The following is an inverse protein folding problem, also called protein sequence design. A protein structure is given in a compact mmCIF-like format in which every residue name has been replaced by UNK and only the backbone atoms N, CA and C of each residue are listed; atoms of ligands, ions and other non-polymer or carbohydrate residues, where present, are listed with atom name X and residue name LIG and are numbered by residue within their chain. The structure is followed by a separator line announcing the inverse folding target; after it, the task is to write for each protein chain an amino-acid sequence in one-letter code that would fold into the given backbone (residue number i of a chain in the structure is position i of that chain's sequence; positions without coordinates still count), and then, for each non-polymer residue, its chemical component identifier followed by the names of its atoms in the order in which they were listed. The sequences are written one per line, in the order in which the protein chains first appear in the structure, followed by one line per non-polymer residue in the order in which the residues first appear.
data_IF_078469172733
#
_entry.id   IF_078469172733
#
_cell.length_a   1.000
_cell.length_b   1.000
_cell.length_c   1.000
_cell.angle_alpha   90.00
_cell.angle_beta   90.00
_cell.angle_gamma   90.00
#
_symmetry.space_group_name_H-M   'P 1'
#
loop_
_entity.id
_entity.type
_entity.pdbx_description
1 polymer ?
#
# COMPACT_ATOMS: atom_id res chain seq x y z
N UNK A 1 -47.96 14.73 19.71
CA UNK A 1 -46.67 15.17 18.79
C UNK A 1 -47.18 16.68 18.89
N UNK A 2 -45.50 17.41 18.66
CA UNK A 2 -45.05 19.35 18.84
C UNK A 2 -46.06 19.63 17.60
N UNK A 3 -47.02 20.85 18.14
CA UNK A 3 -47.75 21.33 16.59
C UNK A 3 -46.68 22.18 15.44
N UNK A 4 -45.73 22.15 16.18
CA UNK A 4 -44.17 22.83 15.14
C UNK A 4 -43.45 21.26 14.53
N UNK A 5 -43.64 20.60 14.90
CA UNK A 5 -43.47 19.18 13.93
C UNK A 5 -44.33 19.26 12.63
N UNK A 6 -45.68 19.43 12.84
CA UNK A 6 -46.36 19.07 11.79
C UNK A 6 -46.22 19.97 10.87
N UNK A 7 -46.04 21.02 11.58
CA UNK A 7 -46.01 22.81 10.12
C UNK A 7 -44.90 22.41 9.77
N UNK A 8 -43.67 22.11 10.06
CA UNK A 8 -42.38 21.30 9.59
C UNK A 8 -42.74 20.50 8.51
N UNK A 9 -43.35 19.34 8.61
CA UNK A 9 -43.27 18.20 8.15
C UNK A 9 -44.08 18.79 6.63
N UNK A 10 -45.21 19.21 6.65
CA UNK A 10 -46.19 19.83 5.46
C UNK A 10 -45.64 21.06 5.00
N UNK A 11 -44.64 21.90 5.55
CA UNK A 11 -44.00 22.93 4.35
C UNK A 11 -42.69 22.63 3.83
N UNK A 12 -42.15 21.02 4.57
CA UNK A 12 -40.83 20.45 3.99
C UNK A 12 -40.05 21.30 4.09
N UNK A 13 -39.73 22.19 4.95
CA UNK A 13 -38.86 22.78 5.66
C UNK A 13 -37.52 22.45 5.57
N UNK A 14 -37.58 21.33 6.01
CA UNK A 14 -35.74 20.22 5.82
C UNK A 14 -35.43 20.00 4.59
N UNK A 15 -36.69 20.28 3.55
CA UNK A 15 -36.06 19.91 2.02
C UNK A 15 -35.62 21.49 1.95
N UNK A 16 -36.55 22.22 2.10
CA UNK A 16 -35.52 23.91 1.55
C UNK A 16 -34.75 24.16 2.16
N UNK A 17 -34.08 23.46 3.69
CA UNK A 17 -32.44 23.69 3.69
C UNK A 17 -31.53 22.80 3.19
N UNK A 18 -32.01 21.68 3.07
CA UNK A 18 -31.45 20.86 2.37
C UNK A 18 -30.74 21.18 1.68
N UNK A 19 -32.03 22.02 0.00
CA UNK A 19 -31.75 22.87 -1.46
C UNK A 19 -30.56 23.71 -0.94
N UNK A 20 -30.86 24.74 0.37
CA UNK A 20 -30.01 25.63 0.63
C UNK A 20 -28.76 24.96 0.67
N UNK A 21 -28.47 24.47 1.50
CA UNK A 21 -27.02 24.07 1.46
C UNK A 21 -26.19 23.41 0.31
N UNK A 22 -26.84 22.69 -0.44
CA UNK A 22 -26.69 22.07 -2.32
C UNK A 22 -26.46 23.17 -3.10
N UNK A 23 -27.16 24.37 -3.10
CA UNK A 23 -26.70 25.62 -3.76
C UNK A 23 -25.95 26.56 -3.26
N UNK A 24 -25.42 26.63 -2.40
CA UNK A 24 -23.91 26.91 -1.50
C UNK A 24 -22.89 26.45 -1.79
N UNK A 25 -22.83 25.17 -2.12
CA UNK A 25 -21.99 23.89 -2.21
C UNK A 25 -21.27 24.42 -3.19
N UNK A 26 -22.60 24.52 -4.69
CA UNK A 26 -22.11 24.92 -6.07
C UNK A 26 -21.44 26.38 -6.10
N UNK A 27 -21.67 27.26 -5.13
CA UNK A 27 -20.74 28.32 -5.36
C UNK A 27 -19.18 28.50 -4.22
N UNK A 28 -18.96 26.73 -4.27
CA UNK A 28 -17.54 26.89 -3.43
C UNK A 28 -16.64 26.85 -4.05
N UNK A 29 -15.31 26.60 -3.94
CA UNK A 29 -14.34 26.47 -4.73
C UNK A 29 -14.11 24.44 -4.76
N UNK A 30 -13.97 24.08 -5.69
CA UNK A 30 -13.67 22.22 -6.03
C UNK A 30 -12.88 21.67 -5.05
N UNK A 31 -12.89 20.85 -3.95
CA UNK A 31 -11.96 20.51 -3.06
C UNK A 31 -11.26 19.03 -3.41
N UNK A 32 -12.22 18.82 -4.60
CA UNK A 32 -11.69 17.30 -5.32
C UNK A 32 -10.49 17.79 -6.66
N UNK A 33 -9.91 16.85 -6.71
CA UNK A 33 -8.47 16.50 -7.00
C UNK A 33 -9.18 15.95 -8.48
N UNK A 34 -8.69 16.45 -9.77
CA UNK A 34 -8.99 15.76 -11.23
C UNK A 34 -8.19 14.64 -11.42
N UNK A 35 -7.97 13.81 -10.74
CA UNK A 35 -7.31 11.90 -11.24
C UNK A 35 -7.29 11.76 -12.10
N UNK A 36 -6.45 10.89 -13.28
CA UNK A 36 -5.49 10.83 -12.61
C UNK A 36 -4.33 11.99 -13.41
N UNK A 37 -4.82 13.29 -13.69
CA UNK A 37 -3.82 14.42 -14.01
C UNK A 37 -3.11 14.57 -13.15
N UNK A 38 -3.87 14.96 -11.57
CA UNK A 38 -3.87 15.37 -10.45
C UNK A 38 -3.58 14.24 -9.66
N UNK A 39 -2.51 14.11 -8.72
CA UNK A 39 -2.34 13.16 -7.73
C UNK A 39 -2.37 13.95 -6.21
N UNK A 40 -2.90 13.15 -4.93
CA UNK A 40 -2.99 13.71 -4.16
C UNK A 40 -1.63 13.17 -2.91
N UNK A 41 -0.95 13.74 -1.99
CA UNK A 41 0.16 13.96 -1.46
C UNK A 41 -0.69 12.32 -0.55
N UNK A 42 0.78 10.92 -0.92
CA UNK A 42 0.89 9.82 -0.20
C UNK A 42 1.56 10.06 0.78
N UNK A 43 0.77 9.45 2.23
CA UNK A 43 1.71 9.18 3.35
C UNK A 43 2.99 8.71 3.24
N UNK A 44 4.05 8.91 3.58
CA UNK A 44 5.51 7.56 3.41
C UNK A 44 4.74 6.70 4.08
N UNK A 45 3.99 6.07 5.15
CA UNK A 45 3.30 5.07 5.52
C UNK A 45 2.54 4.18 4.89
N UNK A 46 1.89 4.61 3.59
CA UNK A 46 1.48 3.97 2.72
C UNK A 46 1.96 2.87 2.25
N UNK A 47 0.43 1.92 2.29
CA UNK A 47 0.81 0.30 2.35
C UNK A 47 0.49 -0.11 0.79
N UNK A 48 1.20 0.38 -0.41
CA UNK A 48 0.70 -0.39 -1.99
C UNK A 48 1.67 -0.98 -2.20
N UNK A 49 2.45 -1.36 -3.61
CA UNK A 49 2.83 -2.56 -4.03
C UNK A 49 4.24 -2.75 -3.35
N UNK A 50 4.22 -4.23 -3.23
CA UNK A 50 5.49 -4.69 -2.99
C UNK A 50 6.49 -4.53 -3.86
N UNK A 51 7.93 -4.07 -2.83
CA UNK A 51 9.23 -4.54 -3.23
C UNK A 51 10.39 -5.04 -2.24
N UNK A 52 11.54 -5.67 -3.13
CA UNK A 52 12.34 -6.13 -2.59
C UNK A 52 13.27 -5.37 -2.41
N UNK A 53 14.03 -5.25 -2.31
CA UNK A 53 15.09 -3.82 -1.90
C UNK A 53 16.63 -4.73 -1.81
N UNK A 54 17.49 -4.14 -2.55
CA UNK A 54 19.18 -4.49 -2.67
C UNK A 54 19.79 -3.08 -1.69
N UNK A 55 21.12 -3.25 -1.67
CA UNK A 55 21.80 -2.61 -1.05
C UNK A 55 22.40 -1.56 -2.20
N UNK A 56 23.80 -1.05 -1.91
CA UNK A 56 24.12 0.32 -3.07
C UNK A 56 24.86 -0.83 -3.78
N UNK A 57 25.55 -2.15 -3.36
CA UNK A 57 26.41 -2.72 -3.83
C UNK A 57 26.06 -3.56 -5.05
N UNK A 58 24.45 -3.53 -5.38
CA UNK A 58 23.93 -4.28 -6.03
C UNK A 58 23.40 -5.64 -5.35
N UNK A 59 23.72 -6.35 -4.34
CA UNK A 59 23.21 -7.51 -3.61
C UNK A 59 21.80 -7.21 -2.85
N UNK A 60 21.10 -8.55 -2.99
CA UNK A 60 19.57 -8.42 -2.14
C UNK A 60 20.07 -8.27 -0.74
N UNK A 61 19.48 -7.40 -0.37
CA UNK A 61 19.28 -7.57 1.03
C UNK A 61 18.34 -8.75 1.90
N UNK A 62 17.30 -9.29 0.88
CA UNK A 62 17.09 -10.52 1.81
C UNK A 62 17.97 -11.81 2.12
N UNK A 63 17.61 -11.72 3.40
CA UNK A 63 18.33 -13.17 3.82
C UNK A 63 18.06 -14.65 4.34
N UNK A 64 16.98 -14.52 3.33
CA UNK A 64 15.87 -15.62 3.31
C UNK A 64 15.25 -16.49 5.08
N UNK A 65 15.29 -15.40 5.93
CA UNK A 65 14.61 -15.75 7.46
C UNK A 65 13.74 -16.20 7.47
N UNK A 66 12.51 -15.82 6.60
CA UNK A 66 11.62 -17.00 6.04
C UNK A 66 10.07 -15.67 7.60
N UNK A 67 10.70 -15.04 8.25
CA UNK A 67 9.71 -14.59 9.20
C UNK A 67 8.15 -13.43 8.42
N UNK A 68 9.19 -12.82 7.37
CA UNK A 68 7.55 -12.51 6.33
C UNK A 68 6.81 -13.62 5.99
N UNK A 69 7.27 -15.00 5.70
CA UNK A 69 6.02 -15.65 5.10
C UNK A 69 5.40 -16.56 6.18
N UNK A 70 6.12 -16.43 7.59
CA UNK A 70 5.63 -16.93 8.96
C UNK A 70 4.67 -16.12 9.46
N UNK A 71 4.52 -14.57 9.39
CA UNK A 71 3.81 -13.57 10.35
C UNK A 71 2.62 -13.27 9.19
N UNK A 72 2.58 -13.85 8.06
CA UNK A 72 1.61 -13.34 6.71
C UNK A 72 0.44 -13.84 6.87
N UNK A 73 -0.76 -13.28 7.82
CA UNK A 73 -1.91 -13.68 8.06
C UNK A 73 -2.89 -13.95 6.94
N UNK A 74 -2.74 -13.61 5.50
CA UNK A 74 -3.06 -14.33 4.66
C UNK A 74 -2.31 -15.50 3.86
N UNK A 75 -1.21 -15.98 4.25
CA UNK A 75 -0.82 -16.71 3.59
C UNK A 75 -0.18 -16.73 2.53
N UNK A 76 0.05 -15.23 1.73
CA UNK A 76 0.41 -14.80 0.59
C UNK A 76 1.60 -14.71 -0.26
N UNK A 77 2.97 -15.07 0.88
CA UNK A 77 4.33 -15.41 0.65
C UNK A 77 4.60 -16.52 0.76
N UNK A 78 5.35 -16.66 -0.13
CA UNK A 78 6.27 -18.47 -0.34
C UNK A 78 7.80 -18.11 -0.59
N UNK A 79 8.09 -18.79 0.17
CA UNK A 79 10.02 -18.17 0.35
C UNK A 79 10.48 -19.76 0.14
N UNK A 80 11.61 -19.74 -0.80
CA UNK A 80 12.14 -21.26 -0.90
C UNK A 80 13.69 -20.77 -0.58
N UNK A 81 14.76 -21.44 -0.13
CA UNK A 81 16.30 -20.97 0.35
C UNK A 81 17.18 -21.82 0.18
N UNK A 82 18.61 -21.35 -0.60
CA UNK A 82 19.31 -22.39 -0.56
C UNK A 82 20.53 -22.02 0.57
N UNK A 83 21.02 -22.49 1.29
CA UNK A 83 22.25 -22.85 2.41
C UNK A 83 23.53 -22.11 0.68
N UNK A 84 24.56 -21.27 1.51
CA UNK A 84 25.17 -21.39 0.42
C UNK A 84 26.89 -21.35 1.05
N UNK A 85 28.03 -21.78 0.33
CA UNK A 85 28.70 -22.29 0.87
C UNK A 85 29.83 -21.66 2.34
N UNK A 86 29.58 -20.32 2.51
CA UNK A 86 29.96 -19.37 3.34
C UNK A 86 28.87 -19.57 4.69
N UNK A 87 27.78 -20.58 4.73
CA UNK A 87 27.01 -20.65 6.00
C UNK A 87 25.60 -19.31 5.87
N UNK A 88 26.15 -18.71 5.11
CA UNK A 88 24.81 -17.92 4.82
C UNK A 88 23.61 -18.62 3.86
N UNK A 89 22.11 -17.85 3.72
CA UNK A 89 21.31 -18.27 2.91
C UNK A 89 20.57 -16.99 2.10
N UNK A 90 20.38 -17.71 1.00
CA UNK A 90 19.74 -16.81 -0.14
C UNK A 90 18.63 -17.57 -0.63
N UNK A 91 17.57 -16.66 -0.49
CA UNK A 91 16.39 -16.97 -1.32
C UNK A 91 16.63 -17.34 -2.85
N UNK A 92 16.00 -18.49 -3.01
CA UNK A 92 15.88 -19.29 -4.76
C UNK A 92 14.68 -19.01 -5.07
N UNK A 93 13.12 -18.70 -4.46
CA UNK A 93 12.30 -18.07 -4.40
C UNK A 93 11.59 -17.61 -3.48
N UNK A 94 11.17 -16.31 -3.93
CA UNK A 94 10.43 -15.58 -3.42
C UNK A 94 8.92 -15.24 -3.89
N UNK A 95 7.96 -15.67 -3.86
CA UNK A 95 6.49 -15.45 -4.14
C UNK A 95 5.87 -14.49 -3.59
N UNK A 96 4.78 -13.74 -3.95
CA UNK A 96 3.91 -13.14 -3.32
C UNK A 96 2.31 -13.17 -4.20
N UNK A 97 1.28 -13.97 -3.74
CA UNK A 97 -0.21 -13.24 -4.50
C UNK A 97 -0.42 -12.59 -4.09
N UNK A 98 -0.38 -11.44 -4.59
CA UNK A 98 -1.01 -10.04 -4.53
C UNK A 98 -2.45 -9.89 -4.12
N UNK A 99 -3.41 -11.03 -4.99
CA UNK A 99 -4.55 -10.88 -5.02
C UNK A 99 -4.82 -11.81 -3.42
N UNK A 100 -4.02 -12.47 -2.50
CA UNK A 100 -4.35 -12.78 -1.08
C UNK A 100 -4.11 -11.77 -0.56
N UNK A 101 -2.96 -10.98 -0.38
CA UNK A 101 -2.43 -9.84 0.15
C UNK A 101 -3.42 -8.62 0.09
N UNK A 102 -3.28 -8.28 1.90
CA UNK A 102 -4.54 -7.67 2.30
C UNK A 102 -3.75 -6.23 2.80
N UNK A 103 -2.35 -6.14 2.48
CA UNK A 103 -1.85 -5.14 2.68
C UNK A 103 -1.32 -4.10 4.24
N UNK A 104 -1.42 -5.42 4.91
CA UNK A 104 -1.62 -5.42 6.64
C UNK A 104 -0.08 -4.76 6.87
N UNK A 105 1.18 -4.92 5.80
CA UNK A 105 1.96 -4.20 6.45
C UNK A 105 3.16 -5.35 7.59
N UNK A 106 2.75 -6.14 7.82
CA UNK A 106 3.32 -7.01 9.23
C UNK A 106 4.62 -8.03 8.13
N UNK A 107 4.77 -7.99 6.92
CA UNK A 107 5.70 -8.50 6.36
C UNK A 107 7.20 -7.76 6.59
N UNK A 108 6.55 -5.85 6.01
CA UNK A 108 7.86 -5.34 6.31
C UNK A 108 7.97 -4.58 7.62
N UNK A 109 7.34 -4.62 8.74
CA UNK A 109 7.83 -4.74 10.17
C UNK A 109 8.33 -5.86 10.55
N UNK A 110 8.31 -6.73 10.29
CA UNK A 110 9.00 -8.27 10.45
C UNK A 110 10.37 -7.82 9.67
N UNK A 111 10.64 -7.88 9.07
CA UNK A 111 11.86 -7.93 8.09
C UNK A 111 13.10 -7.35 8.87
N UNK A 112 14.16 -7.99 9.26
CA UNK A 112 15.30 -7.42 10.60
C UNK A 112 16.21 -6.65 9.51
N UNK A 113 16.14 -6.53 8.38
CA UNK A 113 17.38 -5.98 7.07
C UNK A 113 16.95 -4.93 6.36
N UNK A 114 15.20 -4.60 6.68
CA UNK A 114 14.20 -3.84 5.50
C UNK A 114 14.20 -4.48 3.82
N UNK A 115 14.06 -5.76 3.87
CA UNK A 115 14.54 -5.97 2.09
C UNK A 115 12.52 -6.38 2.08
N UNK A 116 11.81 -6.64 2.31
CA UNK A 116 10.57 -6.32 1.77
C UNK A 116 9.97 -5.21 2.70
N UNK A 117 9.22 -4.46 1.51
CA UNK A 117 8.72 -3.09 1.81
C UNK A 117 7.85 -3.16 0.95
N UNK A 118 6.69 -1.99 1.30
CA UNK A 118 5.72 -1.30 0.64
C UNK A 118 5.79 -0.18 0.34
N UNK A 119 5.57 -0.02 -0.95
CA UNK A 119 5.62 1.15 -1.62
C UNK A 119 4.59 1.88 -1.55
N UNK A 120 4.48 3.52 -2.33
CA UNK A 120 3.66 4.35 -2.63
C UNK A 120 2.55 4.49 -3.77
N UNK A 121 3.49 2.82 -4.83
CA UNK A 121 2.58 2.99 -6.05
C UNK A 121 1.48 2.09 -5.60
N UNK A 122 0.08 2.34 -6.34
CA UNK A 122 -0.99 2.03 -6.05
C UNK A 122 -1.72 1.69 -7.38
N UNK A 123 -0.70 2.09 -8.16
CA UNK A 123 -1.52 2.28 -9.98
C UNK A 123 -1.16 0.35 -10.61
N UNK A 124 -1.41 0.00 -10.14
CA UNK A 124 -0.83 -1.86 -10.61
C UNK A 124 -2.33 -2.76 -10.83
N UNK A 125 -3.30 -2.15 -11.71
CA UNK A 125 -4.04 -3.11 -12.45
C UNK A 125 -3.70 -3.78 -12.96
N UNK A 126 -4.19 -5.20 -13.54
CA UNK A 126 -3.66 -6.02 -14.65
C UNK A 126 -5.25 -7.18 -15.00
N UNK A 127 -4.98 -7.57 -16.05
CA UNK A 127 -6.55 -7.99 -16.45
C UNK A 127 -6.41 -9.51 -15.97
N UNK A 128 -5.24 -10.11 -15.93
CA UNK A 128 -5.08 -11.14 -15.16
C UNK A 128 -4.53 -11.51 -13.63
N UNK A 129 -4.65 -12.40 -12.95
CA UNK A 129 -4.65 -13.45 -11.98
C UNK A 129 -3.30 -13.32 -11.95
N UNK A 130 -2.34 -14.13 -13.04
CA UNK A 130 -1.27 -14.39 -13.34
C UNK A 130 -0.30 -13.39 -13.09
N UNK A 131 -0.58 -12.16 -13.55
CA UNK A 131 0.67 -10.81 -13.15
C UNK A 131 0.30 -10.29 -12.24
N UNK A 132 -0.60 -10.40 -11.25
CA UNK A 132 -0.48 -10.16 -10.11
C UNK A 132 0.13 -11.66 -8.66
N UNK A 133 0.66 -12.32 -9.37
CA UNK A 133 1.12 -13.41 -8.80
C UNK A 133 2.93 -13.00 -9.09
N UNK A 134 3.13 -12.28 -8.02
CA UNK A 134 4.48 -11.55 -8.30
C UNK A 134 6.07 -12.22 -7.56
N UNK A 135 6.64 -12.62 -8.77
CA UNK A 135 7.77 -13.35 -8.47
C UNK A 135 8.80 -12.55 -7.91
N UNK A 136 10.13 -13.21 -7.49
CA UNK A 136 11.39 -12.75 -6.90
C UNK A 136 11.70 -11.75 -8.40
N UNK A 137 12.04 -11.75 -9.10
CA UNK A 137 12.48 -10.88 -9.87
C UNK A 137 11.39 -9.25 -10.68
N UNK A 138 10.24 -9.79 -10.59
CA UNK A 138 9.66 -8.54 -10.61
C UNK A 138 9.53 -8.03 -9.20
N UNK A 139 9.55 -8.39 -8.03
CA UNK A 139 9.63 -7.57 -6.43
C UNK A 139 11.20 -7.05 -7.05
N UNK A 140 12.36 -7.48 -7.58
CA UNK A 140 13.39 -6.51 -7.10
C UNK A 140 13.13 -5.61 -8.00
N UNK A 141 12.68 -5.82 -9.32
CA UNK A 141 12.40 -4.53 -10.73
C UNK A 141 12.04 -3.58 -9.69
N UNK A 142 10.26 -3.87 -9.47
CA UNK A 142 9.91 -2.48 -8.11
C UNK A 142 10.81 -1.85 -7.44
N UNK A 143 11.29 -2.91 -6.54
CA UNK A 143 12.67 -2.15 -5.42
C UNK A 143 13.63 -1.53 -6.07
N UNK A 144 14.25 -1.59 -7.23
CA UNK A 144 15.49 -1.16 -7.73
C UNK A 144 14.57 0.06 -8.86
N UNK A 145 13.26 0.13 -9.43
CA UNK A 145 12.36 1.16 -9.53
C UNK A 145 12.12 2.59 -8.98
N UNK A 146 11.75 1.71 -7.58
CA UNK A 146 11.33 3.20 -6.40
C UNK A 146 12.36 2.90 -5.49
N UNK A 147 13.84 2.58 -5.17
CA UNK A 147 14.71 2.73 -4.33
C UNK A 147 14.43 3.88 -3.61
N UNK A 148 14.72 5.35 -4.73
CA UNK A 148 14.81 6.64 -4.00
C UNK A 148 13.79 6.85 -2.84
N UNK A 149 12.00 6.56 -3.71
CA UNK A 149 10.89 7.36 -3.17
C UNK A 149 11.12 5.89 -1.56
N UNK A 150 11.24 5.09 -1.44
CA UNK A 150 11.22 3.72 -0.57
C UNK A 150 12.20 4.57 0.35
N UNK A 151 13.89 4.80 0.41
CA UNK A 151 14.53 4.76 1.13
C UNK A 151 14.40 6.54 1.93
N UNK A 152 13.39 7.39 0.84
CA UNK A 152 12.99 8.79 1.79
C UNK A 152 12.20 8.19 2.55
N UNK A 153 10.69 7.13 2.20
CA UNK A 153 9.78 7.02 3.43
C UNK A 153 10.21 6.50 4.64
N UNK A 154 10.98 5.54 3.99
CA UNK A 154 11.86 5.01 5.48
C UNK A 154 12.18 5.59 6.32
N UNK A 155 12.88 6.68 6.01
CA UNK A 155 13.64 7.42 6.48
C UNK A 155 12.52 8.53 7.37
N UNK A 156 11.95 8.74 6.74
CA UNK A 156 10.42 9.56 7.30
C UNK A 156 9.60 8.87 8.67
N UNK A 157 9.63 7.58 8.02
CA UNK A 157 9.13 6.59 9.22
C UNK A 157 9.76 6.31 10.53
N UNK A 158 10.96 6.51 10.24
CA UNK A 158 11.92 5.88 11.25
C UNK A 158 11.66 6.30 12.46
N UNK A 159 11.17 7.92 12.90
CA UNK A 159 11.34 7.98 14.06
C UNK A 159 9.72 6.84 15.15
N UNK A 160 9.14 6.31 14.40
CA UNK A 160 7.97 5.47 15.24
C UNK A 160 8.18 4.07 14.62
N UNK A 161 9.25 3.52 14.14
CA UNK A 161 9.91 2.16 13.94
C UNK A 161 10.77 1.42 15.33
#
# INVERSE_FOLDING_TARGET
MKLSRIIKTIFLLEFVRGLNIAIKEIFKSKKTINYPFEKGKISPRFRGEHALRRYPNGEERCIACKLCEAVCPAQAITIESKPMADGSRKTTRYDIDMLKCIYCGLCEESCPVDAIVQGSNFEFATETREELYYNKEKLLDNGDRWEQILAENIKADSPYR
#
